data_IF_775277613943
#
_entry.id   IF_775277613943
#
_cell.length_a   1.000
_cell.length_b   1.000
_cell.length_c   1.000
_cell.angle_alpha   90.00
_cell.angle_beta   90.00
_cell.angle_gamma   90.00
#
_symmetry.space_group_name_H-M   'P 1'
#
loop_
_entity.id
_entity.type
_entity.pdbx_description
1 polymer ?
#
# COMPACT_ATOMS: atom_id res chain seq x y z
N UNK A 1 -1.75 -11.00 -7.53
CA UNK A 1 -2.98 -10.16 -8.23
C UNK A 1 -2.12 -9.76 -9.03
N UNK A 2 -2.78 -9.29 -10.26
CA UNK A 2 -2.31 -9.01 -11.69
C UNK A 2 -1.71 -7.96 -11.53
N UNK A 3 -2.31 -6.72 -11.20
CA UNK A 3 -1.74 -5.31 -11.66
C UNK A 3 -0.68 -5.12 -10.16
N UNK A 4 -0.35 -5.52 -8.63
CA UNK A 4 0.42 -5.40 -7.96
C UNK A 4 -0.05 -4.15 -7.34
N UNK A 5 -1.28 -3.13 -7.16
CA UNK A 5 -1.50 -1.72 -7.35
C UNK A 5 -1.93 -2.25 -5.84
N UNK A 6 -1.84 -0.74 -5.08
CA UNK A 6 -2.50 -0.56 -3.76
C UNK A 6 -3.13 0.88 -4.17
N UNK A 7 -4.54 0.88 -3.78
CA UNK A 7 -5.22 2.49 -4.01
C UNK A 7 -5.71 2.53 -2.51
N UNK A 8 -5.07 3.87 -2.22
CA UNK A 8 -5.56 4.64 -0.55
C UNK A 8 -6.43 5.57 -0.87
N UNK A 9 -7.89 5.43 -0.50
CA UNK A 9 -8.92 6.46 -0.45
C UNK A 9 -8.79 7.06 0.86
N UNK A 10 -8.64 8.67 1.18
CA UNK A 10 -8.50 9.26 2.11
C UNK A 10 -9.81 10.13 2.32
N UNK A 11 -10.62 10.73 3.48
CA UNK A 11 -12.11 11.10 3.80
C UNK A 11 -11.69 11.87 3.06
N UNK A 12 -10.72 13.11 3.00
CA UNK A 12 -10.91 14.50 1.94
C UNK A 12 -10.93 14.24 0.38
N UNK A 13 -11.13 12.84 0.30
CA UNK A 13 -11.75 12.20 -1.44
C UNK A 13 -10.37 12.23 -2.25
N UNK A 14 -9.22 12.13 -1.64
CA UNK A 14 -7.61 12.30 -2.39
C UNK A 14 -7.40 10.83 -2.49
N UNK A 15 -7.11 10.47 -3.75
CA UNK A 15 -6.69 9.14 -3.94
C UNK A 15 -4.55 8.96 -3.96
N UNK A 16 -4.65 8.05 -3.28
CA UNK A 16 -2.83 7.50 -3.14
C UNK A 16 -3.23 6.38 -4.40
N UNK A 17 -2.36 6.14 -5.10
CA UNK A 17 -1.88 5.08 -5.87
C UNK A 17 -0.28 4.25 -5.47
N UNK A 18 -0.21 3.17 -5.04
CA UNK A 18 0.89 3.14 -4.48
C UNK A 18 1.41 1.50 -5.52
N UNK A 19 2.69 1.63 -5.67
CA UNK A 19 3.16 0.58 -6.64
C UNK A 19 3.99 -0.46 -5.42
N UNK A 20 4.69 -1.62 -6.32
CA UNK A 20 5.65 -2.29 -5.26
C UNK A 20 6.97 -1.17 -5.53
N UNK A 21 7.88 -1.03 -4.59
CA UNK A 21 8.62 -0.32 -4.09
C UNK A 21 8.59 1.11 -3.16
N UNK A 22 6.96 1.18 -2.84
CA UNK A 22 6.58 2.21 -2.34
C UNK A 22 5.97 1.61 -1.18
N UNK A 23 5.98 2.47 0.44
CA UNK A 23 5.48 2.09 1.65
C UNK A 23 4.28 2.74 1.49
N UNK A 24 3.34 1.56 2.44
CA UNK A 24 1.91 2.10 2.96
C UNK A 24 2.32 2.59 4.19
N UNK A 25 1.64 3.89 4.28
CA UNK A 25 1.38 4.53 5.88
C UNK A 25 -0.25 4.80 6.06
N UNK A 26 -0.29 5.23 7.23
CA UNK A 26 -1.28 5.75 7.12
C UNK A 26 -1.23 6.54 8.93
N UNK A 27 -0.41 7.37 9.18
CA UNK A 27 -0.59 8.14 10.12
C UNK A 27 -1.41 8.63 11.02
N UNK A 28 -2.72 8.59 10.62
CA UNK A 28 -3.76 9.05 11.29
C UNK A 28 -4.32 8.05 11.86
N UNK A 29 -3.90 6.79 11.87
CA UNK A 29 -4.94 5.17 12.60
C UNK A 29 -3.83 5.10 13.14
N UNK A 30 -2.53 4.59 12.71
CA UNK A 30 -1.49 3.63 13.20
C UNK A 30 -0.16 4.02 13.02
N UNK A 31 0.21 5.97 13.23
CA UNK A 31 1.32 6.68 13.62
C UNK A 31 2.31 6.15 12.74
N UNK A 32 3.69 5.50 13.76
CA UNK A 32 4.43 5.02 13.02
C UNK A 32 4.89 3.50 12.19
N UNK A 33 3.49 3.22 11.72
CA UNK A 33 3.51 2.04 11.22
C UNK A 33 3.57 2.25 9.82
N UNK A 34 4.57 1.60 8.90
CA UNK A 34 4.76 1.19 8.03
C UNK A 34 4.58 -0.18 7.32
N UNK A 35 4.53 -0.42 5.76
CA UNK A 35 3.86 -1.63 5.44
C UNK A 35 4.58 -1.82 3.95
N UNK A 36 6.12 -2.43 3.87
CA UNK A 36 6.17 -2.32 2.37
C UNK A 36 5.34 -2.95 1.06
N UNK A 37 4.39 -2.14 0.00
CA UNK A 37 3.69 -2.76 -0.49
C UNK A 37 3.68 -4.38 -1.13
N UNK A 38 4.76 -4.47 -1.16
CA UNK A 38 5.48 -5.76 -1.77
C UNK A 38 5.04 -6.75 -1.00
N UNK A 39 5.20 -6.37 0.67
CA UNK A 39 4.38 -7.49 1.74
C UNK A 39 3.20 -8.19 1.42
N UNK A 40 2.31 -7.51 0.68
CA UNK A 40 1.51 -7.26 0.60
C UNK A 40 0.70 -8.36 -0.34
N UNK A 41 1.30 -8.56 -1.18
CA UNK A 41 1.27 -9.77 -2.22
C UNK A 41 1.71 -11.32 -1.89
N UNK A 42 1.34 -12.28 -2.21
CA UNK A 42 1.70 -13.87 -2.16
C UNK A 42 2.95 -14.13 -2.87
N UNK A 43 4.19 -14.31 -1.99
CA UNK A 43 5.16 -14.82 -2.89
C UNK A 43 5.14 -15.55 -4.28
N UNK A 44 5.98 -14.89 -5.02
CA UNK A 44 5.90 -15.86 -6.67
C UNK A 44 6.89 -17.37 -6.59
N UNK A 45 6.29 -18.21 -6.74
CA UNK A 45 7.01 -19.19 -6.81
C UNK A 45 7.40 -19.83 -8.19
N UNK A 46 8.76 -19.97 -8.57
CA UNK A 46 8.72 -20.34 -10.16
C UNK A 46 8.39 -22.22 -10.07
#
# INVERSE_FOLDING_TARGET
PDEEIVIVYRPNGEEIKLENGDILTIPELFGEWELPVVEIWPPVFD
#
